data_IF_147939059577
#
_entry.id   IF_147939059577
#
_cell.length_a   1.000
_cell.length_b   1.000
_cell.length_c   1.000
_cell.angle_alpha   90.00
_cell.angle_beta   90.00
_cell.angle_gamma   90.00
#
_symmetry.space_group_name_H-M   'P 1'
#
loop_
_entity.id
_entity.type
_entity.pdbx_description
1 polymer ?
#
# COMPACT_ATOMS: atom_id res chain seq x y z
N UNK A 1 5.24 -6.52 -30.07
CA UNK A 1 5.89 -5.50 -29.91
C UNK A 1 4.93 -3.74 -29.58
N UNK A 2 5.06 -3.49 -28.12
CA UNK A 2 4.14 -2.28 -27.83
C UNK A 2 4.36 -1.37 -29.00
N UNK A 3 3.58 -0.52 -29.53
CA UNK A 3 3.93 0.17 -29.80
C UNK A 3 4.54 1.92 -29.42
N UNK A 4 5.66 2.23 -29.79
CA UNK A 4 6.54 2.98 -29.35
C UNK A 4 5.84 4.17 -28.76
N UNK A 5 6.07 4.80 -27.72
CA UNK A 5 5.12 5.97 -26.80
C UNK A 5 5.02 7.35 -27.56
N UNK A 6 6.09 7.43 -28.71
CA UNK A 6 6.27 8.49 -29.50
C UNK A 6 4.67 8.63 -30.22
N UNK A 7 3.76 7.51 -30.31
CA UNK A 7 2.73 7.61 -31.37
C UNK A 7 2.06 8.02 -30.22
N UNK A 8 1.72 8.59 -29.16
CA UNK A 8 0.42 8.91 -27.82
C UNK A 8 0.95 10.37 -27.43
N UNK A 9 0.66 11.37 -28.23
CA UNK A 9 1.09 12.48 -28.30
C UNK A 9 0.07 13.37 -27.30
N UNK A 10 -0.97 12.74 -26.18
CA UNK A 10 -1.88 13.54 -25.47
C UNK A 10 -1.08 12.71 -24.02
N UNK A 11 0.26 11.92 -23.96
CA UNK A 11 0.77 11.73 -22.41
C UNK A 11 1.80 12.84 -22.00
N UNK A 12 1.46 12.87 -20.55
CA UNK A 12 2.35 13.98 -20.27
C UNK A 12 3.49 13.50 -20.68
N UNK A 13 4.56 14.86 -20.95
CA UNK A 13 6.18 14.21 -21.21
C UNK A 13 7.27 13.54 -20.43
N UNK A 14 6.99 13.98 -18.70
CA UNK A 14 7.23 13.26 -18.18
C UNK A 14 7.19 12.07 -18.24
N UNK A 15 5.75 11.64 -17.67
CA UNK A 15 5.19 10.23 -18.08
C UNK A 15 5.75 9.73 -18.93
N UNK A 16 5.91 9.90 -20.12
CA UNK A 16 6.06 9.18 -21.66
C UNK A 16 7.73 9.12 -21.19
N UNK A 17 8.48 9.85 -20.87
CA UNK A 17 10.43 9.67 -20.76
C UNK A 17 9.99 8.44 -19.67
N UNK A 18 9.13 8.37 -18.46
CA UNK A 18 9.36 7.54 -17.80
C UNK A 18 9.68 5.61 -18.32
N UNK A 19 7.82 6.19 -18.98
CA UNK A 19 7.53 4.80 -19.77
C UNK A 19 8.62 4.11 -20.90
N UNK A 20 9.06 5.04 -21.27
CA UNK A 20 10.41 4.98 -22.30
C UNK A 20 12.18 4.58 -21.69
N UNK A 21 12.15 5.04 -20.45
CA UNK A 21 13.09 4.49 -19.39
C UNK A 21 12.89 3.60 -18.63
N UNK A 22 11.62 2.74 -18.54
CA UNK A 22 11.26 1.80 -17.43
C UNK A 22 10.26 1.39 -18.34
N UNK A 23 10.78 0.43 -19.16
CA UNK A 23 9.25 -0.32 -19.78
C UNK A 23 8.66 -1.63 -18.88
N UNK A 24 7.99 -1.36 -17.99
CA UNK A 24 7.51 -1.78 -17.18
C UNK A 24 6.14 -2.88 -18.12
N UNK A 25 6.74 -3.34 -18.88
CA UNK A 25 6.35 -4.58 -19.73
C UNK A 25 5.82 -5.98 -18.80
N UNK A 26 4.47 -6.49 -18.93
CA UNK A 26 4.24 -7.75 -18.47
C UNK A 26 3.70 -8.65 -19.24
N UNK A 27 3.80 -9.85 -19.10
CA UNK A 27 3.26 -10.75 -20.28
C UNK A 27 2.81 -11.81 -19.60
N UNK A 28 1.83 -12.62 -19.53
CA UNK A 28 1.58 -13.38 -18.97
C UNK A 28 2.25 -14.88 -18.66
N UNK A 29 3.27 -14.93 -19.84
CA UNK A 29 4.24 -15.63 -19.51
C UNK A 29 5.54 -15.36 -18.61
N UNK A 30 5.52 -14.14 -17.91
CA UNK A 30 6.26 -14.16 -17.11
C UNK A 30 6.01 -14.71 -16.07
N UNK A 31 4.69 -14.82 -15.40
CA UNK A 31 4.27 -15.62 -14.31
C UNK A 31 4.29 -14.40 -12.90
N UNK A 32 3.55 -15.21 -12.06
CA UNK A 32 3.21 -14.06 -10.87
C UNK A 32 4.59 -13.62 -9.82
N UNK A 33 5.54 -14.45 -10.32
CA UNK A 33 7.10 -14.48 -9.28
C UNK A 33 8.01 -13.05 -10.19
N UNK A 34 8.12 -13.21 -11.31
CA UNK A 34 8.63 -12.29 -12.37
C UNK A 34 8.25 -11.15 -12.01
N UNK A 35 6.97 -10.94 -11.99
CA UNK A 35 5.92 -9.96 -11.61
C UNK A 35 6.77 -8.94 -10.47
N UNK A 36 6.71 -9.75 -9.27
CA UNK A 36 6.77 -9.80 -7.82
C UNK A 36 7.67 -9.08 -8.03
N UNK A 37 9.10 -9.97 -8.70
CA UNK A 37 10.41 -9.43 -8.67
C UNK A 37 10.38 -8.38 -8.80
N UNK A 38 9.89 -7.84 -10.51
CA UNK A 38 10.28 -6.38 -11.04
C UNK A 38 9.46 -5.28 -10.13
N UNK A 39 8.58 -5.50 -9.49
CA UNK A 39 7.78 -4.65 -8.39
C UNK A 39 8.58 -4.73 -7.36
N UNK A 40 9.38 -5.71 -6.74
CA UNK A 40 10.27 -5.03 -5.69
C UNK A 40 11.58 -4.56 -5.99
N UNK A 41 11.81 -4.13 -7.01
CA UNK A 41 13.19 -3.52 -7.78
C UNK A 41 12.69 -1.87 -7.42
N UNK A 42 10.99 -1.74 -7.54
CA UNK A 42 11.08 -0.42 -7.85
C UNK A 42 11.02 0.21 -6.80
N UNK A 43 12.23 0.84 -6.01
CA UNK A 43 12.27 0.96 -4.90
C UNK A 43 12.67 2.86 -5.13
N UNK A 44 11.68 3.43 -3.98
CA UNK A 44 12.14 4.99 -3.85
C UNK A 44 13.21 5.26 -2.96
N UNK A 45 14.28 5.65 -3.47
CA UNK A 45 15.73 6.20 -2.55
C UNK A 45 15.33 6.38 -1.26
N UNK A 46 15.84 6.32 -0.14
CA UNK A 46 15.18 5.96 1.29
C UNK A 46 15.42 7.91 1.67
N UNK A 47 16.44 8.03 0.89
CA UNK A 47 16.38 9.64 1.20
C UNK A 47 15.51 10.67 0.58
N UNK A 48 14.80 10.26 -0.01
CA UNK A 48 13.49 11.01 -0.90
C UNK A 48 12.12 10.23 0.09
N UNK A 49 12.05 9.62 1.10
CA UNK A 49 11.09 9.17 1.78
C UNK A 49 10.96 10.37 2.92
N UNK A 50 10.07 11.19 3.77
CA UNK A 50 9.42 11.49 4.76
C UNK A 50 10.02 10.56 6.14
N UNK A 51 10.98 11.40 6.68
CA UNK A 51 11.20 11.04 8.06
C UNK A 51 10.15 10.20 9.20
N UNK A 52 9.10 9.03 9.22
CA UNK A 52 8.00 9.29 10.39
C UNK A 52 8.67 8.09 11.42
N UNK A 53 7.23 8.24 12.49
CA UNK A 53 7.42 6.85 13.42
C UNK A 53 6.52 6.12 12.43
N UNK A 54 6.95 4.65 12.43
CA UNK A 54 6.51 3.60 11.66
C UNK A 54 6.30 2.13 13.27
N UNK A 55 5.59 1.27 12.71
CA UNK A 55 5.62 0.29 13.37
C UNK A 55 5.15 -0.79 12.53
N UNK A 56 5.82 -2.11 12.99
CA UNK A 56 5.30 -3.35 12.54
C UNK A 56 4.38 -3.96 13.50
N UNK A 57 3.72 -4.51 13.16
CA UNK A 57 2.39 -5.42 14.05
C UNK A 57 1.77 -6.50 13.05
N UNK A 58 1.37 -6.95 14.29
CA UNK A 58 0.31 -8.19 13.57
C UNK A 58 -0.57 -8.08 13.90
N UNK A 59 -1.72 -8.27 13.25
CA UNK A 59 -3.59 -7.88 14.04
C UNK A 59 -4.11 -9.04 13.39
N UNK A 60 -5.42 -9.21 14.08
CA UNK A 60 -6.56 -9.78 13.68
C UNK A 60 -7.90 -9.95 14.42
N UNK A 61 -8.73 -10.21 13.37
CA UNK A 61 -9.87 -10.20 13.84
C UNK A 61 -11.29 -11.41 13.40
N UNK A 62 -11.98 -11.69 14.43
CA UNK A 62 -12.93 -12.60 14.43
C UNK A 62 -12.53 -13.76 13.90
N UNK A 63 -11.09 -14.44 14.57
CA UNK A 63 -10.24 -15.92 14.46
C UNK A 63 -9.44 -15.23 13.16
N UNK A 64 -9.91 -14.27 12.35
CA UNK A 64 -8.45 -14.26 11.66
C UNK A 64 -7.05 -13.36 12.85
N UNK A 65 -6.13 -14.25 12.58
CA UNK A 65 -5.11 -13.38 13.63
C UNK A 65 -3.51 -13.50 13.24
N UNK A 66 -3.10 -13.65 12.10
CA UNK A 66 -1.88 -13.41 11.82
C UNK A 66 -2.10 -12.09 10.32
N UNK A 67 -2.37 -10.83 10.39
CA UNK A 67 -2.39 -10.44 9.21
C UNK A 67 -1.54 -9.05 9.81
N UNK A 68 -0.41 -9.04 9.03
CA UNK A 68 0.42 -8.36 9.10
C UNK A 68 0.34 -6.85 8.74
N UNK A 69 0.42 -5.57 9.84
CA UNK A 69 0.23 -4.58 9.41
C UNK A 69 1.80 -3.47 9.52
N UNK A 70 1.98 -2.53 9.04
CA UNK A 70 2.50 -1.25 9.01
C UNK A 70 2.01 -0.04 9.36
N UNK A 71 1.83 0.46 10.65
CA UNK A 71 1.52 1.75 11.08
C UNK A 71 2.39 2.74 10.70
N UNK A 72 1.79 3.94 10.47
CA UNK A 72 2.87 5.13 10.01
C UNK A 72 2.15 6.63 10.97
N UNK A 73 2.52 6.81 11.54
CA UNK A 73 2.73 8.48 12.43
C UNK A 73 2.36 9.47 11.96
N UNK A 74 1.83 10.49 11.24
CA UNK A 74 2.25 11.54 10.71
C UNK A 74 3.36 12.62 11.66
N UNK A 75 4.03 13.80 11.46
CA UNK A 75 4.66 14.03 12.13
C UNK A 75 4.31 15.26 12.36
N UNK A 76 2.99 15.12 13.38
CA UNK A 76 2.26 16.36 13.89
C UNK A 76 1.94 15.57 15.22
N UNK A 77 1.99 16.92 16.37
CA UNK A 77 1.70 16.85 17.49
C UNK A 77 -0.05 16.98 17.98
N UNK A 78 -0.87 16.17 17.59
CA UNK A 78 -1.99 16.17 17.69
C UNK A 78 -3.17 15.02 18.32
N UNK A 79 -3.55 15.18 19.44
CA UNK A 79 -4.13 14.27 20.03
C UNK A 79 -5.46 13.75 19.03
N UNK A 80 -6.14 12.30 18.85
CA UNK A 80 -7.09 11.99 18.01
C UNK A 80 -7.37 12.14 16.26
N UNK A 81 -6.40 11.51 16.12
CA UNK A 81 -5.60 11.88 14.99
C UNK A 81 -6.97 10.66 13.87
N UNK A 82 -7.51 11.76 12.64
CA UNK A 82 -8.25 10.52 11.53
C UNK A 82 -6.87 9.20 11.33
N UNK A 83 -7.71 8.37 11.21
CA UNK A 83 -6.88 6.99 10.39
C UNK A 83 -7.55 6.41 9.46
N UNK A 84 -6.47 6.49 8.69
CA UNK A 84 -6.01 5.70 7.11
C UNK A 84 -6.06 4.08 6.92
N UNK A 85 -6.55 3.43 7.19
CA UNK A 85 -6.40 1.91 6.24
C UNK A 85 -6.11 2.38 5.05
N UNK A 86 -5.22 1.51 5.02
CA UNK A 86 -4.96 1.78 3.42
C UNK A 86 -4.01 0.02 2.62
N UNK A 87 -4.85 -0.33 1.46
CA UNK A 87 -4.66 -1.25 0.96
C UNK A 87 -3.79 -1.48 -0.34
N UNK A 88 -2.76 -1.57 -0.37
CA UNK A 88 -1.58 -1.23 -1.77
C UNK A 88 -2.61 -2.22 -2.97
N UNK A 89 -1.92 -1.72 -4.05
CA UNK A 89 -2.12 -2.33 -5.14
C UNK A 89 -1.52 -3.39 -5.88
N UNK A 90 -1.75 -3.92 -7.00
CA UNK A 90 -0.82 -4.61 -7.46
C UNK A 90 -1.90 -5.97 -8.35
N UNK A 91 -3.02 -5.23 -8.06
CA UNK A 91 -4.08 -6.83 -8.90
C UNK A 91 -4.42 -8.04 -8.12
N UNK A 92 -4.10 -7.74 -6.68
CA UNK A 92 -4.40 -8.72 -6.11
C UNK A 92 -3.05 -10.30 -6.05
N UNK A 93 -2.37 -9.76 -6.51
CA UNK A 93 -0.98 -10.86 -6.99
C UNK A 93 0.36 -10.27 -6.39
N UNK A 94 -0.15 -9.43 -6.58
CA UNK A 94 1.36 -8.22 -6.45
C UNK A 94 1.54 -7.16 -5.05
N UNK A 95 2.66 -7.15 -5.18
CA UNK A 95 2.52 -5.74 -3.49
C UNK A 95 3.04 -6.00 -2.31
N UNK A 96 2.92 -5.42 -1.37
CA UNK A 96 2.58 -5.82 0.01
C UNK A 96 3.64 -4.36 0.37
N UNK A 97 3.61 -4.22 2.01
CA UNK A 97 4.35 -3.28 2.44
C UNK A 97 5.24 -2.61 2.24
N UNK A 98 6.68 -3.14 1.57
CA UNK A 98 7.87 -2.71 1.31
C UNK A 98 7.65 -1.81 -0.21
N UNK A 99 6.96 -2.10 -1.18
CA UNK A 99 6.58 -1.85 -1.78
C UNK A 99 5.94 -0.76 -2.15
N UNK A 100 4.81 0.10 -1.13
CA UNK A 100 3.96 1.26 -1.14
C UNK A 100 3.94 1.77 -0.08
N UNK A 101 5.56 1.28 0.75
CA UNK A 101 5.62 2.22 1.90
C UNK A 101 5.72 3.76 1.31
N UNK A 102 6.34 3.94 0.15
CA UNK A 102 6.21 5.60 0.00
C UNK A 102 5.26 6.30 -0.53
N UNK A 103 4.20 5.38 -0.69
CA UNK A 103 2.38 5.98 -0.93
C UNK A 103 1.69 5.82 0.69
N UNK A 104 2.01 5.14 1.76
CA UNK A 104 1.78 5.01 2.72
C UNK A 104 2.11 6.19 3.55
N UNK A 105 3.27 6.15 3.17
CA UNK A 105 3.89 7.87 3.94
C UNK A 105 3.51 8.94 3.58
N UNK A 106 3.12 8.88 1.93
CA UNK A 106 2.53 9.99 1.22
C UNK A 106 1.13 10.25 1.78
N UNK A 107 0.15 9.44 2.26
CA UNK A 107 -0.76 9.47 3.02
C UNK A 107 -0.67 10.11 4.22
N UNK A 108 -0.16 9.53 5.00
CA UNK A 108 0.51 9.97 6.64
C UNK A 108 0.53 11.36 6.74
N UNK A 109 1.62 11.82 5.45
CA UNK A 109 2.13 13.21 5.41
C UNK A 109 0.87 14.33 4.81
N UNK A 110 0.04 13.77 4.23
CA UNK A 110 -0.68 14.53 2.97
C UNK A 110 -1.73 14.82 3.90
N UNK A 111 -2.44 13.99 4.83
CA UNK A 111 -3.73 13.45 5.17
C UNK A 111 -3.84 14.23 6.98
N UNK A 112 -2.40 14.26 6.95
CA UNK A 112 -1.80 14.42 8.70
C UNK A 112 -3.10 13.18 9.22
N UNK A 113 -2.93 11.48 9.02
CA UNK A 113 -3.56 10.77 9.62
C UNK A 113 -2.53 9.54 9.82
N UNK A 114 -2.86 9.05 10.76
CA UNK A 114 -2.23 7.82 11.22
C UNK A 114 -2.73 6.26 10.06
N UNK A 115 -1.95 5.74 9.42
CA UNK A 115 -2.15 4.88 8.26
C UNK A 115 -1.71 3.61 8.85
N UNK A 116 -2.80 2.94 8.58
CA UNK A 116 -2.67 1.24 8.51
C UNK A 116 -2.47 0.79 7.83
N UNK A 117 -1.76 0.41 6.78
CA UNK A 117 -1.13 -0.62 5.71
C UNK A 117 -1.27 -1.70 5.88
N UNK A 118 -2.04 -2.91 4.77
CA UNK A 118 -2.37 -3.61 5.47
C UNK A 118 -1.56 -4.97 4.40
N UNK A 119 -0.78 -5.51 4.45
CA UNK A 119 -0.36 -6.87 4.17
C UNK A 119 -1.28 -7.79 3.97
N UNK A 120 -2.12 -7.76 3.02
CA UNK A 120 -3.71 -9.62 3.01
C UNK A 120 -2.82 -10.11 1.92
N UNK A 121 -3.65 -11.16 2.22
CA UNK A 121 -2.84 -12.60 1.51
C UNK A 121 -3.04 -12.51 0.07
N UNK A 122 -1.84 -12.92 -0.58
CA UNK A 122 -2.20 -12.58 -2.02
C UNK A 122 -2.47 -13.94 -3.41
N UNK A 123 -3.05 -13.61 -4.00
CA UNK A 123 -3.57 -14.54 -5.34
C UNK A 123 -2.32 -15.01 -6.17
N UNK A 124 -1.74 -15.58 -6.80
CA UNK A 124 -2.56 -17.32 -6.56
C UNK A 124 -2.47 -18.27 -5.00
N UNK A 125 -1.80 -17.71 -3.91
CA UNK A 125 -1.46 -18.78 -3.47
C UNK A 125 -2.70 -18.60 -2.14
N UNK A 126 -2.93 -17.34 -2.33
CA UNK A 126 -4.76 -17.23 -1.23
C UNK A 126 -5.56 -16.48 -2.69
N UNK A 127 -6.25 -17.59 -3.20
CA UNK A 127 -7.68 -17.01 -3.96
C UNK A 127 -8.76 -16.44 -3.14
N UNK A 128 -9.29 -15.52 -4.06
CA UNK A 128 -10.41 -14.76 -3.71
C UNK A 128 -11.10 -16.11 -2.35
N UNK A 129 -12.06 -15.24 -1.55
CA UNK A 129 -12.04 -14.46 -0.73
C UNK A 129 -10.99 -13.80 -0.10
N UNK A 130 -9.67 -14.72 0.35
CA UNK A 130 -8.75 -14.51 1.42
C UNK A 130 -8.45 -13.14 1.49
N UNK A 131 -7.93 -12.33 0.48
CA UNK A 131 -7.60 -11.07 0.10
C UNK A 131 -8.36 -9.86 0.91
N UNK A 132 -9.53 -10.58 0.95
CA UNK A 132 -10.40 -9.14 1.21
C UNK A 132 -10.98 -9.45 2.45
N UNK A 133 -10.72 -10.55 3.05
CA UNK A 133 -11.26 -11.21 4.06
C UNK A 133 -10.13 -10.40 5.31
N UNK A 134 -8.72 -10.36 5.00
CA UNK A 134 -7.97 -9.83 5.70
C UNK A 134 -7.95 -8.45 5.78
N UNK A 135 -8.56 -7.68 4.95
CA UNK A 135 -8.82 -6.35 4.51
C UNK A 135 -9.74 -5.68 5.55
N UNK A 136 -10.84 -6.76 5.21
CA UNK A 136 -11.73 -6.62 6.18
C UNK A 136 -11.84 -6.46 7.79
N UNK A 137 -11.27 -7.76 8.15
CA UNK A 137 -10.62 -7.69 9.23
C UNK A 137 -9.72 -7.10 10.08
N UNK A 138 -8.74 -6.45 9.38
CA UNK A 138 -7.59 -5.35 9.62
C UNK A 138 -8.96 -4.56 9.65
N UNK A 139 -9.79 -4.06 8.84
CA UNK A 139 -10.46 -2.88 8.92
C UNK A 139 -11.28 -2.41 10.34
N UNK A 140 -11.82 -3.86 11.00
CA UNK A 140 -12.47 -3.94 11.73
C UNK A 140 -11.95 -3.75 13.48
N UNK A 141 -10.55 -4.65 13.38
CA UNK A 141 -9.71 -4.14 13.85
C UNK A 141 -9.27 -2.50 14.18
N UNK A 142 -8.95 -2.10 13.30
CA UNK A 142 -8.68 -0.59 13.38
C UNK A 142 -9.82 0.41 13.77
N UNK A 143 -11.24 -0.51 13.72
CA UNK A 143 -12.16 0.27 14.55
C UNK A 143 -12.33 0.29 15.85
N UNK A 144 -12.02 -1.19 16.25
CA UNK A 144 -12.01 -1.27 17.88
C UNK A 144 -10.81 -0.94 18.75
N UNK A 145 -9.68 -0.34 17.40
CA UNK A 145 -8.08 -0.05 18.44
C UNK A 145 -7.53 1.35 18.04
N UNK A 146 -8.53 2.14 17.33
CA UNK A 146 -8.05 3.64 16.68
C UNK A 146 -7.52 4.29 18.13
N UNK A 147 -8.01 4.25 18.88
CA UNK A 147 -8.12 5.10 20.32
C UNK A 147 -5.98 4.58 20.64
N UNK A 148 -6.09 3.05 20.90
CA UNK A 148 -5.04 2.60 21.19
C UNK A 148 -3.82 3.41 20.59
N UNK A 149 -3.71 3.62 19.09
CA UNK A 149 -2.84 4.31 18.01
C UNK A 149 -3.04 5.80 18.10
N UNK A 150 -3.59 6.50 19.19
CA UNK A 150 -4.11 8.26 19.04
C UNK A 150 -4.81 8.66 18.30
N UNK A 151 -5.32 7.73 17.62
CA UNK A 151 -6.32 7.97 16.44
C UNK A 151 -7.90 7.96 16.71
N UNK A 152 -8.69 8.67 16.19
CA UNK A 152 -10.80 9.02 16.27
C UNK A 152 -11.36 7.77 15.52
N UNK A 153 -11.40 6.63 16.57
CA UNK A 153 -12.33 5.82 15.54
C UNK A 153 -13.80 6.47 14.75
N UNK A 154 -13.84 7.54 15.34
CA UNK A 154 -15.29 7.88 14.29
C UNK A 154 -14.60 9.13 12.93
N UNK A 155 -13.71 8.76 12.91
CA UNK A 155 -12.72 9.27 11.54
C UNK A 155 -11.70 8.53 11.23
N UNK A 156 -12.35 7.39 10.34
CA UNK A 156 -11.80 6.72 9.98
C UNK A 156 -11.99 6.37 8.48
N UNK A 157 -10.56 6.40 7.24
CA UNK A 157 -10.68 6.30 5.61
C UNK A 157 -10.51 4.88 5.40
N UNK A 158 -11.12 4.73 3.98
CA UNK A 158 -10.03 3.44 3.37
C UNK A 158 -9.68 4.15 2.23
N UNK A 159 -8.31 3.87 1.63
CA UNK A 159 -7.60 4.09 0.70
C UNK A 159 -6.92 3.13 0.28
N UNK A 160 -6.45 3.09 -0.97
CA UNK A 160 -5.84 2.30 -2.11
C UNK A 160 -4.32 3.09 -3.15
#
# INVERSE_FOLDING_TARGET
MTEPTVARPDIDPVLKMLLDTFPVTFTAADGVEVARARLRQLKTPPELLPELRIEERTVGYDGLTDIPVRVYWPPVVRDNLPVVVYYHGGGWSLGGLDTHDPVARAHAVGAQAIVVSVDYRLAPEHPYPAGIDDSWAALRWVGENAAELGGDPSRIAVAR
#
